data_IF_380686372342
#
_entry.id   IF_380686372342
#
_cell.length_a   1.000
_cell.length_b   1.000
_cell.length_c   1.000
_cell.angle_alpha   90.00
_cell.angle_beta   90.00
_cell.angle_gamma   90.00
#
_symmetry.space_group_name_H-M   'P 1'
#
loop_
_entity.id
_entity.type
_entity.pdbx_description
1 polymer ?
#
# COMPACT_ATOMS: atom_id res chain seq x y z
N UNK A 1 14.46 24.72 14.28
CA UNK A 1 14.10 24.15 12.85
C UNK A 1 14.10 22.35 12.50
N UNK A 2 15.28 22.30 12.39
CA UNK A 2 16.12 20.88 12.11
C UNK A 2 14.98 19.77 13.45
N UNK A 3 15.49 20.85 14.64
CA UNK A 3 14.94 20.11 16.54
C UNK A 3 13.90 19.94 16.10
N UNK A 4 12.98 20.46 15.87
CA UNK A 4 11.45 20.48 15.59
C UNK A 4 10.99 19.44 14.57
N UNK A 5 11.84 19.21 13.71
CA UNK A 5 11.49 18.12 12.71
C UNK A 5 11.89 16.70 12.82
N UNK A 6 12.98 16.53 13.71
CA UNK A 6 13.35 15.51 14.33
C UNK A 6 12.35 15.31 15.38
N UNK A 7 11.99 15.94 16.82
CA UNK A 7 11.07 15.49 17.62
C UNK A 7 9.71 15.12 17.02
N UNK A 8 9.28 15.60 15.79
CA UNK A 8 8.18 15.49 14.76
C UNK A 8 8.18 13.80 14.63
N UNK A 9 9.47 13.90 13.72
CA UNK A 9 9.89 12.40 13.27
C UNK A 9 9.39 11.57 14.50
N UNK A 10 10.07 11.36 14.96
CA UNK A 10 10.53 10.49 16.37
C UNK A 10 9.26 10.60 16.95
N UNK A 11 8.55 11.20 17.59
CA UNK A 11 6.84 11.40 18.05
C UNK A 11 5.80 10.67 16.91
N UNK A 12 6.07 10.30 15.57
CA UNK A 12 5.38 9.90 14.55
C UNK A 12 5.08 8.04 14.32
N UNK A 13 7.04 8.43 14.45
CA UNK A 13 7.39 7.10 14.26
C UNK A 13 6.77 5.90 15.45
N UNK A 14 6.71 6.36 16.56
CA UNK A 14 6.19 5.89 17.67
C UNK A 14 5.09 5.43 17.94
N UNK A 15 3.97 6.17 17.31
CA UNK A 15 2.67 6.21 17.19
C UNK A 15 1.81 4.65 16.67
N UNK A 16 1.39 4.12 17.26
CA UNK A 16 0.63 2.74 17.04
C UNK A 16 -0.42 2.99 16.53
N UNK A 17 -1.45 1.97 15.72
CA UNK A 17 -2.60 2.70 15.45
C UNK A 17 -3.56 2.10 16.41
N UNK A 18 -3.37 1.15 17.47
CA UNK A 18 -4.02 0.45 18.80
C UNK A 18 -4.46 2.37 19.67
N UNK A 19 -3.61 2.85 19.74
CA UNK A 19 -4.29 4.57 20.78
C UNK A 19 -5.55 4.65 20.08
N UNK A 20 -5.85 4.73 18.79
CA UNK A 20 -6.81 5.43 18.63
C UNK A 20 -7.91 4.62 18.68
N UNK A 21 -8.11 3.65 18.88
CA UNK A 21 -9.10 2.50 19.66
C UNK A 21 -10.06 3.47 20.06
N UNK A 22 -11.79 3.30 19.44
CA UNK A 22 -12.32 3.83 19.69
C UNK A 22 -12.57 5.54 19.50
N UNK A 23 -11.36 6.57 19.04
CA UNK A 23 -11.07 7.47 18.71
C UNK A 23 -11.33 7.98 17.51
N UNK A 24 -12.07 7.45 16.06
CA UNK A 24 -12.04 7.47 14.80
C UNK A 24 -11.78 9.45 14.54
N UNK A 25 -12.40 9.74 15.50
CA UNK A 25 -12.42 11.24 14.98
C UNK A 25 -10.99 12.19 15.53
N UNK A 26 -10.18 11.50 16.59
CA UNK A 26 -8.84 11.85 16.33
C UNK A 26 -7.94 11.40 15.65
N UNK A 27 -7.72 10.06 14.89
CA UNK A 27 -7.66 9.31 13.95
C UNK A 27 -7.52 10.06 12.93
N UNK A 28 -8.43 10.61 12.47
CA UNK A 28 -9.24 11.47 11.34
C UNK A 28 -8.54 12.78 11.40
N UNK A 29 -8.18 13.54 12.25
CA UNK A 29 -7.77 14.75 12.64
C UNK A 29 -6.59 14.41 12.23
N UNK A 30 -5.18 13.56 13.00
CA UNK A 30 -4.32 13.32 12.57
C UNK A 30 -4.23 13.00 11.04
N UNK A 31 -4.56 11.84 10.32
CA UNK A 31 -4.33 11.60 9.53
C UNK A 31 -4.34 12.85 8.66
N UNK A 32 -5.30 13.67 8.80
CA UNK A 32 -5.66 15.03 7.77
C UNK A 32 -4.62 16.37 7.78
N UNK A 33 -4.11 16.13 9.32
CA UNK A 33 -2.92 16.91 9.70
C UNK A 33 -1.79 16.96 8.75
N UNK A 34 -1.25 15.66 8.76
CA UNK A 34 -0.18 14.44 7.81
C UNK A 34 -0.25 14.62 6.71
N UNK A 35 -1.31 14.46 6.15
CA UNK A 35 -1.50 14.63 4.70
C UNK A 35 -1.23 16.14 4.27
N UNK A 36 -1.56 17.05 5.05
CA UNK A 36 -1.26 18.45 4.63
C UNK A 36 -0.15 18.84 5.52
N UNK A 37 0.95 18.13 5.96
CA UNK A 37 1.61 18.53 6.33
C UNK A 37 3.13 17.95 4.49
N UNK A 38 2.51 16.54 4.56
CA UNK A 38 3.35 15.91 3.78
C UNK A 38 2.94 17.29 1.93
N UNK A 39 1.92 17.46 2.02
CA UNK A 39 1.63 18.38 0.21
C UNK A 39 2.28 19.95 0.99
N UNK A 40 2.54 20.07 1.78
CA UNK A 40 3.20 21.53 2.48
C UNK A 40 4.94 21.30 1.88
N UNK A 41 5.47 20.08 2.30
CA UNK A 41 6.59 19.85 2.31
C UNK A 41 7.62 19.54 1.24
N UNK A 42 6.63 18.68 0.15
CA UNK A 42 6.64 18.19 -1.59
C UNK A 42 6.99 19.78 -1.73
N UNK A 43 8.16 19.97 -3.18
CA UNK A 43 8.36 20.33 -4.22
C UNK A 43 7.68 20.47 -4.86
N UNK A 44 7.21 21.71 -6.10
CA UNK A 44 6.60 21.57 -7.34
C UNK A 44 6.80 20.21 -8.45
N UNK A 45 8.47 19.98 -8.44
CA UNK A 45 8.96 19.01 -9.35
C UNK A 45 7.98 17.15 -8.51
N UNK A 46 8.10 17.37 -7.11
CA UNK A 46 7.88 16.17 -6.54
C UNK A 46 6.29 15.55 -6.94
N UNK A 47 5.44 17.06 -6.51
CA UNK A 47 3.82 17.24 -6.97
C UNK A 47 3.60 16.75 -8.17
N UNK A 48 4.18 17.05 -9.22
CA UNK A 48 3.96 16.78 -10.51
C UNK A 48 4.09 15.66 -11.05
N UNK A 49 5.77 14.91 -10.47
CA UNK A 49 5.89 13.53 -10.84
C UNK A 49 4.82 12.42 -9.73
N UNK A 50 4.58 12.62 -8.80
CA UNK A 50 3.31 11.93 -7.88
C UNK A 50 1.90 12.23 -9.27
N UNK A 51 1.69 13.29 -9.14
CA UNK A 51 -0.18 13.42 -9.86
C UNK A 51 0.04 13.25 -11.54
N UNK A 52 0.96 13.16 -12.00
CA UNK A 52 1.36 13.12 -13.53
C UNK A 52 1.63 10.77 -13.99
N UNK A 53 2.67 10.86 -12.73
CA UNK A 53 2.96 9.29 -13.00
C UNK A 53 2.61 8.26 -11.81
N UNK A 54 3.22 9.03 -10.70
CA UNK A 54 3.32 7.68 -9.43
C UNK A 54 1.60 7.17 -9.14
N UNK A 55 0.79 8.34 -8.90
CA UNK A 55 -0.53 7.54 -8.86
C UNK A 55 -1.34 6.91 -9.71
N UNK A 56 -1.08 7.49 -11.23
CA UNK A 56 -1.65 6.74 -12.31
C UNK A 56 -1.28 5.15 -12.39
N UNK A 57 0.29 5.03 -12.65
CA UNK A 57 1.09 4.02 -12.91
C UNK A 57 0.17 2.88 -11.33
N UNK A 58 0.72 3.33 -10.10
CA UNK A 58 0.48 2.50 -9.13
C UNK A 58 -1.00 2.15 -9.47
N UNK A 59 -1.77 3.04 -9.52
CA UNK A 59 -3.43 2.57 -9.75
C UNK A 59 -3.79 1.79 -10.83
N UNK A 60 -2.90 1.89 -11.99
CA UNK A 60 -2.93 0.66 -13.09
C UNK A 60 -2.69 -0.57 -12.80
N UNK A 61 -1.37 -0.61 -11.64
CA UNK A 61 -0.55 -1.80 -11.43
C UNK A 61 -1.41 -2.52 -10.49
N UNK A 62 -2.19 -1.65 -9.34
CA UNK A 62 -3.14 -2.38 -8.54
C UNK A 62 -4.13 -2.71 -9.16
N UNK A 63 -4.98 -2.58 -10.56
CA UNK A 63 -5.66 -3.23 -11.25
C UNK A 63 -5.09 -4.27 -11.30
N UNK A 64 -4.00 -4.18 -12.56
CA UNK A 64 -3.76 -5.45 -13.04
C UNK A 64 -3.27 -6.83 -11.88
N UNK A 65 -3.18 -6.15 -11.08
CA UNK A 65 -3.27 -7.21 -9.89
C UNK A 65 -3.86 -8.24 -8.93
N UNK A 66 -5.04 -7.17 -9.43
CA UNK A 66 -6.83 -7.61 -8.70
C UNK A 66 -7.36 -8.52 -9.84
N UNK A 67 -6.60 -8.22 -10.94
CA UNK A 67 -7.53 -8.91 -12.39
C UNK A 67 -6.87 -9.84 -12.72
N UNK A 68 -5.52 -10.47 -12.32
CA UNK A 68 -4.63 -11.88 -12.19
C UNK A 68 -5.07 -12.37 -10.90
N UNK A 69 -6.21 -12.07 -9.96
CA UNK A 69 -6.61 -12.50 -9.08
C UNK A 69 -5.14 -13.18 -7.64
N UNK A 70 -4.31 -11.94 -7.88
CA UNK A 70 -2.83 -12.15 -6.65
C UNK A 70 -3.87 -11.73 -5.59
N UNK A 71 -4.52 -10.99 -5.24
CA UNK A 71 -4.93 -10.70 -3.41
C UNK A 71 -6.25 -11.51 -3.26
N UNK A 72 -6.91 -12.05 -4.03
CA UNK A 72 -8.02 -13.42 -3.66
C UNK A 72 -7.39 -14.04 -3.03
N UNK A 73 -6.02 -15.01 -4.42
CA UNK A 73 -5.50 -16.08 -3.65
C UNK A 73 -4.75 -16.14 -2.29
N UNK A 74 -3.84 -14.87 -2.38
CA UNK A 74 -3.02 -14.20 -1.02
C UNK A 74 -3.97 -14.48 -0.24
N UNK A 75 -4.89 -13.91 0.18
CA UNK A 75 -5.83 -13.68 1.12
C UNK A 75 -6.59 -15.61 1.51
N UNK A 76 -7.40 -15.64 0.86
CA UNK A 76 -7.57 -17.05 0.85
C UNK A 76 -6.25 -18.28 1.46
N UNK A 77 -4.93 -18.32 1.40
CA UNK A 77 -3.95 -18.87 1.63
C UNK A 77 -3.77 -18.49 3.10
N UNK A 78 -4.38 -17.51 4.25
CA UNK A 78 -4.30 -16.99 5.31
C UNK A 78 -2.89 -15.45 5.16
N UNK A 79 -2.74 -15.08 3.96
CA UNK A 79 -1.65 -13.98 3.68
C UNK A 79 -0.07 -14.22 3.80
N UNK A 80 0.36 -14.05 4.89
CA UNK A 80 1.40 -14.23 5.17
C UNK A 80 2.73 -13.58 4.17
N UNK A 81 4.01 -13.76 4.41
CA UNK A 81 5.08 -13.68 3.48
C UNK A 81 5.59 -14.56 2.81
N UNK A 82 5.67 -14.35 1.65
CA UNK A 82 5.99 -14.91 0.24
C UNK A 82 7.19 -14.25 -0.70
N UNK A 83 7.72 -15.16 -1.26
CA UNK A 83 8.49 -14.56 -2.50
C UNK A 83 7.41 -14.45 -3.90
N UNK A 84 8.48 -14.04 -4.72
CA UNK A 84 7.85 -13.68 -6.10
C UNK A 84 7.32 -15.00 -6.60
N UNK A 85 7.67 -16.12 -6.41
CA UNK A 85 7.52 -17.42 -7.30
C UNK A 85 5.96 -17.96 -6.29
N UNK A 86 6.03 -17.85 -5.55
CA UNK A 86 5.19 -18.31 -4.77
C UNK A 86 3.61 -17.58 -4.75
N UNK A 87 4.17 -16.16 -4.70
CA UNK A 87 2.55 -15.14 -5.34
C UNK A 87 2.77 -15.14 -6.93
N UNK A 88 3.15 -15.38 -7.51
CA UNK A 88 2.85 -15.80 -8.78
C UNK A 88 2.09 -17.23 -8.95
N UNK A 89 2.17 -18.12 -8.74
CA UNK A 89 1.60 -19.28 -8.18
C UNK A 89 0.33 -18.93 -7.12
N UNK A 90 -0.01 -18.02 -6.30
CA UNK A 90 -1.50 -17.54 -5.99
C UNK A 90 -2.65 -17.09 -7.08
N UNK A 91 -1.82 -15.96 -8.01
CA UNK A 91 -2.19 -15.73 -8.74
C UNK A 91 -3.69 -16.44 -9.49
N UNK A 92 -4.85 -16.38 -10.46
CA UNK A 92 -5.17 -17.25 -11.03
C UNK A 92 -5.40 -17.40 -12.62
N UNK A 93 -4.21 -16.51 -12.89
CA UNK A 93 -3.96 -15.99 -14.22
C UNK A 93 -2.23 -15.95 -14.45
N UNK A 94 -1.90 -16.79 -15.39
CA UNK A 94 -0.42 -16.65 -15.27
C UNK A 94 0.13 -15.53 -15.36
N UNK A 95 1.13 -14.92 -14.72
CA UNK A 95 1.96 -13.94 -14.56
C UNK A 95 3.40 -13.82 -15.01
N UNK A 96 3.88 -13.21 -15.54
CA UNK A 96 5.46 -13.40 -16.13
C UNK A 96 5.86 -12.87 -14.79
N UNK A 97 7.07 -13.42 -14.35
CA UNK A 97 7.63 -13.41 -12.57
C UNK A 97 8.24 -11.85 -12.69
N UNK A 98 9.57 -11.85 -13.72
CA UNK A 98 9.91 -10.73 -13.96
C UNK A 98 9.40 -9.36 -13.43
N UNK A 99 7.83 -9.16 -14.45
CA UNK A 99 6.99 -8.22 -13.94
C UNK A 99 6.51 -8.20 -13.05
N UNK A 100 5.61 -9.21 -12.25
CA UNK A 100 5.60 -9.75 -11.21
C UNK A 100 6.15 -9.01 -10.17
N UNK A 101 7.62 -8.96 -10.06
CA UNK A 101 8.89 -8.65 -9.45
C UNK A 101 8.92 -6.74 -9.31
N UNK A 102 8.32 -6.56 -10.37
CA UNK A 102 8.48 -4.88 -10.39
C UNK A 102 7.16 -4.41 -10.01
N UNK A 103 5.99 -4.97 -10.60
CA UNK A 103 5.19 -4.82 -10.19
C UNK A 103 4.79 -4.24 -8.08
N UNK A 104 5.17 -6.08 -7.85
CA UNK A 104 5.38 -5.63 -6.36
C UNK A 104 6.06 -4.67 -5.32
N UNK A 105 7.32 -4.47 -6.05
CA UNK A 105 8.18 -3.66 -5.53
C UNK A 105 7.59 -2.25 -5.57
N UNK A 106 7.10 -1.89 -6.61
CA UNK A 106 6.00 -0.76 -7.04
C UNK A 106 4.90 -0.21 -6.04
N UNK A 107 4.66 -1.53 -5.34
CA UNK A 107 3.17 -1.79 -4.43
C UNK A 107 3.49 -2.03 -3.27
N UNK A 108 5.01 -2.17 -2.72
CA UNK A 108 6.28 -2.07 -1.50
C UNK A 108 6.10 -0.51 -1.08
N UNK A 109 6.78 0.10 -2.04
CA UNK A 109 7.07 1.48 -2.60
C UNK A 109 6.44 2.30 -2.07
N UNK A 110 4.53 1.94 -2.57
CA UNK A 110 3.52 2.75 -2.12
C UNK A 110 2.80 2.19 -0.67
N UNK A 111 3.42 1.62 -0.14
CA UNK A 111 2.76 1.11 1.35
C UNK A 111 1.56 0.23 1.42
N UNK A 112 1.26 -0.35 0.09
CA UNK A 112 0.39 -1.50 -0.18
C UNK A 112 0.11 -2.71 0.05
N UNK A 113 1.95 -3.33 -0.17
CA UNK A 113 2.31 -4.01 0.71
C UNK A 113 3.65 -3.93 1.20
N UNK A 114 3.90 -4.85 2.03
CA UNK A 114 5.28 -4.66 2.47
C UNK A 114 6.59 -5.36 2.14
N UNK A 115 7.50 -4.79 2.10
CA UNK A 115 8.67 -5.63 1.37
C UNK A 115 9.58 -6.26 2.68
N UNK A 116 9.83 -7.25 2.88
CA UNK A 116 10.60 -7.67 4.51
C UNK A 116 11.40 -8.20 3.57
N UNK A 117 12.20 -8.56 2.77
CA UNK A 117 13.35 -9.20 2.09
C UNK A 117 13.70 -8.65 0.92
N UNK A 118 15.10 -8.77 0.32
CA UNK A 118 15.10 -8.92 -1.16
C UNK A 118 14.19 -9.81 -1.98
N UNK A 119 13.32 -9.65 -2.67
CA UNK A 119 11.54 -9.97 -3.10
C UNK A 119 11.31 -10.86 -2.44
N UNK A 120 10.70 -10.52 -1.20
CA UNK A 120 9.73 -11.05 -0.47
C UNK A 120 8.92 -10.35 0.29
N UNK A 121 7.90 -10.32 -0.07
CA UNK A 121 6.66 -9.49 0.36
C UNK A 121 5.23 -9.97 1.34
N UNK A 122 5.17 -9.06 2.20
CA UNK A 122 3.96 -9.40 2.99
C UNK A 122 2.73 -8.67 2.89
N UNK A 123 1.43 -9.10 3.07
CA UNK A 123 0.06 -8.28 2.91
C UNK A 123 0.17 -7.35 4.30
N UNK A 124 -0.14 -5.98 3.70
CA UNK A 124 -0.41 -4.93 4.55
C UNK A 124 -2.17 -5.31 4.83
N UNK A 125 -3.00 -4.58 6.06
CA UNK A 125 -4.31 -5.30 6.44
C UNK A 125 -4.95 -4.55 5.12
N UNK A 126 -4.48 -3.40 4.22
CA UNK A 126 -5.48 -2.80 3.03
C UNK A 126 -4.97 -3.66 2.12
N UNK A 127 -3.75 -4.44 1.59
CA UNK A 127 -3.74 -5.96 0.80
C UNK A 127 -4.42 -6.91 1.66
N UNK A 128 -4.77 -7.28 2.51
CA UNK A 128 -5.83 -8.15 2.67
C UNK A 128 -7.14 -8.33 2.29
N UNK A 129 -7.71 -6.93 2.52
CA UNK A 129 -8.85 -6.24 2.49
C UNK A 129 -9.47 -6.46 1.30
N UNK A 130 -8.59 -5.89 -0.05
CA UNK A 130 -8.50 -6.23 -1.41
C UNK A 130 -8.80 -7.42 -1.73
N UNK A 131 -8.40 -8.39 -1.00
CA UNK A 131 -8.45 -9.94 -1.19
C UNK A 131 -9.81 -10.23 -0.60
N UNK A 132 -10.36 -9.80 0.20
CA UNK A 132 -11.36 -10.20 0.93
C UNK A 132 -12.67 -10.36 -0.02
N UNK A 133 -13.23 -10.99 0.09
CA UNK A 133 -15.16 -10.46 -0.33
C UNK A 133 -15.51 -10.72 0.31
N UNK A 134 -15.77 -10.37 1.53
CA UNK A 134 -16.97 -9.56 2.55
C UNK A 134 -16.43 -8.43 2.36
N UNK A 135 -15.08 -7.68 2.31
CA UNK A 135 -15.21 -6.27 2.73
C UNK A 135 -15.83 -5.47 0.75
N UNK A 136 -15.12 -4.60 0.70
CA UNK A 136 -16.22 -3.70 -0.06
C UNK A 136 -14.98 -3.39 -1.10
N UNK A 137 -13.48 -3.20 -0.72
CA UNK A 137 -12.36 -2.41 -1.04
C UNK A 137 -12.45 -3.02 -2.54
N UNK A 138 -12.06 -4.18 -3.15
CA UNK A 138 -11.87 -4.45 -4.61
C UNK A 138 -12.85 -4.00 -5.53
N UNK A 139 -14.24 -4.00 -5.04
CA UNK A 139 -15.21 -4.08 -5.93
C UNK A 139 -15.33 -1.78 -5.82
N UNK A 140 -14.54 -1.43 -4.64
CA UNK A 140 -14.80 0.32 -4.85
C UNK A 140 -13.47 1.01 -5.78
N UNK A 141 -12.67 -0.22 -5.97
CA UNK A 141 -11.42 0.16 -6.79
C UNK A 141 -11.72 -0.20 -8.18
N UNK A 142 -12.73 -0.70 -8.98
CA UNK A 142 -13.22 -0.94 -10.05
C UNK A 142 -13.82 0.36 -10.42
N UNK A 143 -13.16 1.13 -11.11
CA UNK A 143 -13.99 2.24 -12.24
C UNK A 143 -14.40 1.74 -13.58
N UNK A 144 -15.62 2.17 -13.27
CA UNK A 144 -16.53 1.41 -14.55
C UNK A 144 -16.56 2.58 -15.60
#
# INVERSE_FOLDING_TARGET
>A
MADIAEQLIEKLQTLETSIFEGQDATRQKLALAARKLFHTLETKEEKTMRLAIEEPVMFSVLQALIDTGLFEGWAAAGGGERDVTELAKLSKRDVEPELLRHQLRLMAANHIILETANDRYAPTPYALAIGDKSTKVAPALRIR
#
